data_IF_313498861840
#
_entry.id   IF_313498861840
#
_cell.length_a   1.000
_cell.length_b   1.000
_cell.length_c   1.000
_cell.angle_alpha   90.00
_cell.angle_beta   90.00
_cell.angle_gamma   90.00
#
_symmetry.space_group_name_H-M   'P 1'
#
loop_
_entity.id
_entity.type
_entity.pdbx_description
1 polymer ?
#
# COMPACT_ATOMS: atom_id res chain seq x y z
N UNK A 1 12.51 -1.98 -8.85
CA UNK A 1 11.77 -0.86 -8.76
C UNK A 1 10.35 -1.64 -9.35
N UNK A 2 8.98 -1.17 -8.73
CA UNK A 2 7.83 -2.15 -8.82
C UNK A 2 8.01 -3.07 -7.61
N UNK A 3 7.85 -2.18 -6.18
CA UNK A 3 7.76 -3.39 -4.92
C UNK A 3 5.90 -3.52 -5.12
N UNK A 4 5.63 -4.28 -4.66
CA UNK A 4 4.40 -4.76 -3.72
C UNK A 4 3.88 -4.58 -2.99
N UNK A 5 3.19 -3.67 -2.26
CA UNK A 5 3.29 -2.69 -1.04
C UNK A 5 2.20 -4.07 -0.69
N UNK A 6 0.82 -3.78 -0.97
CA UNK A 6 -0.23 -4.13 -0.42
C UNK A 6 -1.11 -4.85 -1.43
N UNK A 7 -2.60 -5.20 -0.93
CA UNK A 7 -3.59 -5.57 -1.93
C UNK A 7 -4.82 -4.62 -1.09
N UNK A 8 -5.42 -3.33 -1.87
CA UNK A 8 -6.89 -3.24 -1.29
C UNK A 8 -7.68 -4.10 -1.97
N UNK A 9 -8.74 -4.44 -1.06
CA UNK A 9 -9.91 -5.46 -1.11
C UNK A 9 -11.10 -4.95 -0.74
N UNK A 10 -12.01 -5.18 -1.55
CA UNK A 10 -13.64 -4.82 -1.17
C UNK A 10 -14.58 -6.10 -1.83
N UNK A 11 -15.20 -6.49 -1.03
CA UNK A 11 -16.90 -7.28 -1.18
C UNK A 11 -18.06 -6.60 -1.77
N UNK A 12 -18.62 -7.19 -2.86
CA UNK A 12 -20.14 -7.10 -3.21
C UNK A 12 -20.90 -7.98 -3.05
N UNK A 13 -22.33 -8.02 -2.32
CA UNK A 13 -23.23 -9.08 -2.39
C UNK A 13 -23.65 -9.83 -3.37
N UNK A 14 -23.72 -9.33 -4.57
CA UNK A 14 -23.80 -10.53 -5.54
C UNK A 14 -22.42 -10.21 -6.29
N UNK A 15 -21.25 -10.77 -5.58
CA UNK A 15 -19.96 -10.89 -5.99
C UNK A 15 -19.31 -9.95 -7.77
N UNK A 16 -20.18 -9.13 -7.65
CA UNK A 16 -19.67 -8.17 -8.94
C UNK A 16 -17.79 -7.68 -9.11
N UNK A 17 -17.86 -7.58 -10.31
CA UNK A 17 -16.07 -7.01 -10.27
C UNK A 17 -16.19 -5.47 -9.93
N UNK A 18 -15.31 -5.28 -8.90
CA UNK A 18 -14.98 -4.19 -8.30
C UNK A 18 -13.87 -3.47 -9.28
N UNK A 19 -13.60 -2.49 -9.92
CA UNK A 19 -12.69 -1.47 -9.77
C UNK A 19 -11.97 -0.57 -8.68
N UNK A 20 -10.78 -0.32 -8.63
CA UNK A 20 -10.39 0.42 -7.68
C UNK A 20 -8.79 1.94 -8.32
N UNK A 21 -9.90 3.11 -7.31
CA UNK A 21 -9.02 4.30 -7.86
C UNK A 21 -8.40 5.08 -6.73
N UNK A 22 -6.94 5.43 -6.81
CA UNK A 22 -6.76 6.18 -5.50
C UNK A 22 -7.35 7.90 -5.77
N UNK A 23 -8.03 8.05 -4.93
CA UNK A 23 -8.83 9.28 -4.46
C UNK A 23 -7.66 10.54 -4.81
N UNK A 24 -7.08 11.00 -5.62
CA UNK A 24 -5.84 12.38 -5.73
C UNK A 24 -5.89 13.17 -4.84
N UNK A 25 -7.26 13.95 -4.57
CA UNK A 25 -7.25 14.91 -3.64
C UNK A 25 -7.65 14.63 -2.55
N UNK A 26 -7.55 13.30 -2.31
CA UNK A 26 -6.96 13.00 -0.78
C UNK A 26 -5.80 12.91 -0.29
N UNK A 27 -4.85 12.55 -1.44
CA UNK A 27 -3.63 12.24 -0.65
C UNK A 27 -2.43 13.89 0.15
N UNK A 28 -2.24 13.41 1.14
CA UNK A 28 -1.60 13.87 2.11
C UNK A 28 -0.49 13.12 2.42
N UNK A 29 1.04 14.05 2.37
CA UNK A 29 2.67 13.77 2.46
C UNK A 29 3.28 14.50 3.09
N UNK A 30 4.02 13.79 3.68
CA UNK A 30 5.46 14.73 4.36
C UNK A 30 5.83 15.29 3.44
N UNK A 31 6.84 16.15 4.18
CA UNK A 31 7.85 17.19 3.36
C UNK A 31 8.65 16.30 2.39
N UNK A 32 9.67 15.88 3.21
CA UNK A 32 10.64 15.07 2.18
C UNK A 32 10.32 14.56 1.35
N UNK A 33 8.73 13.58 0.77
CA UNK A 33 8.55 13.05 -0.14
C UNK A 33 7.04 13.77 -0.98
N UNK A 34 7.22 15.09 -0.83
CA UNK A 34 6.43 16.03 -1.56
C UNK A 34 6.62 16.20 -3.33
N UNK A 35 8.10 15.79 -3.61
CA UNK A 35 8.38 15.55 -4.81
C UNK A 35 8.29 14.65 -5.62
N UNK A 36 7.35 13.75 -4.83
CA UNK A 36 7.43 12.14 -5.16
C UNK A 36 5.64 11.84 -5.33
N UNK A 37 5.12 12.95 -4.66
CA UNK A 37 3.84 12.45 -4.46
C UNK A 37 2.61 11.97 -5.78
N UNK A 38 3.00 12.49 -6.72
CA UNK A 38 1.97 11.98 -7.67
C UNK A 38 2.44 10.96 -9.04
N UNK A 39 3.77 10.37 -8.04
CA UNK A 39 4.22 9.30 -9.06
C UNK A 39 4.72 8.33 -8.43
N UNK A 40 4.84 8.33 -6.91
CA UNK A 40 5.34 7.30 -5.56
C UNK A 40 4.44 6.06 -5.94
N UNK A 41 3.28 5.46 -6.38
CA UNK A 41 2.39 4.82 -6.48
C UNK A 41 1.48 4.42 -7.84
N UNK A 42 1.59 3.21 -8.42
CA UNK A 42 0.32 2.76 -9.28
C UNK A 42 -0.28 1.49 -8.91
N UNK A 43 -1.61 1.94 -8.26
CA UNK A 43 -2.77 0.92 -8.20
C UNK A 43 -3.33 0.38 -9.05
N UNK A 44 -3.07 -1.01 -9.19
CA UNK A 44 -3.92 -2.16 -10.13
C UNK A 44 -5.89 -1.84 -9.78
N UNK A 45 -6.27 -1.35 -10.91
CA UNK A 45 -7.24 -0.92 -10.89
C UNK A 45 -8.61 -2.33 -10.82
N UNK A 46 -8.10 -3.34 -11.29
CA UNK A 46 -8.98 -4.65 -11.24
C UNK A 46 -8.15 -5.53 -10.42
N UNK A 47 -7.14 -5.44 -9.83
CA UNK A 47 -6.93 -6.74 -8.57
C UNK A 47 -6.61 -5.67 -7.19
N UNK A 48 -6.84 -4.26 -7.08
CA UNK A 48 -6.26 -3.78 -6.04
C UNK A 48 -4.47 -3.48 -5.39
N UNK A 49 -3.72 -4.53 -6.06
CA UNK A 49 -2.71 -4.43 -6.19
C UNK A 49 -2.35 -2.81 -6.16
N UNK A 50 -1.60 -2.16 -5.01
CA UNK A 50 -0.71 -1.09 -5.21
C UNK A 50 1.40 -1.83 -4.82
N UNK A 51 1.16 -0.41 -5.93
CA UNK A 51 2.90 -1.27 -6.20
C UNK A 51 3.56 0.55 -6.12
N UNK A 52 4.32 -0.25 -5.21
CA UNK A 52 5.74 1.77 -4.97
C UNK A 52 6.55 1.52 -6.44
N UNK A 53 6.35 2.91 -6.76
CA UNK A 53 7.35 2.80 -8.82
C UNK A 53 8.34 4.09 -8.27
N UNK A 54 9.01 4.49 -7.14
CA UNK A 54 9.64 5.24 -6.64
C UNK A 54 11.17 4.62 -6.22
N UNK A 55 12.30 5.06 -6.03
CA UNK A 55 12.97 4.55 -5.69
C UNK A 55 13.32 5.11 -4.43
N UNK A 56 13.19 4.83 -2.98
CA UNK A 56 13.57 5.74 -1.76
C UNK A 56 14.81 5.25 -1.40
N UNK A 57 15.11 6.92 -1.21
CA UNK A 57 16.79 7.43 -0.73
C UNK A 57 16.71 7.49 0.73
N UNK A 58 17.95 7.36 1.08
CA UNK A 58 18.18 8.13 2.44
C UNK A 58 17.66 9.23 3.57
N UNK A 59 17.33 10.33 2.53
CA UNK A 59 16.54 11.66 3.20
C UNK A 59 15.48 11.27 2.64
N UNK A 60 14.80 10.63 2.18
CA UNK A 60 13.33 10.12 2.07
C UNK A 60 12.31 9.59 3.29
N UNK A 61 11.79 10.54 4.40
CA UNK A 61 11.10 9.90 5.12
C UNK A 61 9.97 10.43 5.80
N UNK A 62 9.22 9.55 6.19
CA UNK A 62 7.78 9.92 6.23
C UNK A 62 6.43 9.30 6.05
N UNK A 63 5.11 9.70 5.68
CA UNK A 63 4.58 9.09 5.04
C UNK A 63 3.32 9.43 3.73
N UNK A 64 2.74 8.68 3.85
CA UNK A 64 1.85 8.70 2.38
C UNK A 64 0.47 8.36 3.19
N UNK A 65 -0.41 9.38 3.50
CA UNK A 65 -1.95 8.83 3.29
C UNK A 65 -3.13 9.18 2.15
N UNK A 66 -3.35 8.53 1.88
CA UNK A 66 -4.81 8.41 0.72
C UNK A 66 -6.24 7.75 0.81
N UNK A 67 -7.08 7.60 0.48
CA UNK A 67 -8.10 7.01 0.14
C UNK A 67 -7.83 6.35 -1.02
N UNK A 68 -8.41 5.21 -1.18
CA UNK A 68 -8.65 4.27 -2.19
C UNK A 68 -10.13 3.99 -2.33
N UNK A 69 -10.90 3.96 -3.86
CA UNK A 69 -12.23 4.08 -3.93
C UNK A 69 -12.37 2.51 -4.50
N UNK A 70 -13.59 1.97 -4.19
CA UNK A 70 -13.74 0.95 -4.56
C UNK A 70 -15.28 1.15 -5.24
N UNK A 71 -15.21 0.68 -6.53
CA UNK A 71 -16.47 1.34 -7.61
C UNK A 71 -17.41 -0.31 -8.46
N UNK A 72 -17.97 -0.12 -8.12
CA UNK A 72 -19.48 -1.67 -8.66
C UNK A 72 -19.65 -0.85 -10.10
N UNK A 73 -20.01 -2.05 -10.76
CA UNK A 73 -20.67 -1.59 -12.17
C UNK A 73 -22.05 -0.68 -12.02
N UNK A 74 -22.48 -0.17 -11.05
CA UNK A 74 -23.60 0.60 -11.23
C UNK A 74 -23.27 1.90 -10.50
N UNK A 75 -21.90 1.94 -10.39
CA UNK A 75 -20.93 3.02 -10.09
C UNK A 75 -20.95 3.29 -8.12
N UNK A 76 -21.50 2.84 -7.70
CA UNK A 76 -21.83 2.68 -6.19
C UNK A 76 -20.45 2.85 -5.65
N UNK A 77 -20.06 3.42 -4.44
CA UNK A 77 -18.72 2.96 -4.06
C UNK A 77 -18.37 3.21 -2.51
N UNK A 78 -17.32 2.68 -2.39
CA UNK A 78 -17.20 2.33 -0.72
C UNK A 78 -15.55 2.83 -0.45
N UNK A 79 -15.31 3.32 0.22
CA UNK A 79 -13.47 3.85 0.80
C UNK A 79 -12.84 3.57 1.52
N UNK A 80 -11.82 3.12 1.63
CA UNK A 80 -10.47 2.67 3.10
C UNK A 80 -9.54 3.22 2.57
N UNK A 81 -9.19 3.94 3.55
CA UNK A 81 -7.72 4.77 3.85
C UNK A 81 -6.56 4.14 3.83
N UNK A 82 -5.37 4.22 3.34
CA UNK A 82 -4.33 4.20 2.85
C UNK A 82 -3.14 4.50 3.73
N UNK A 83 -2.47 4.08 4.45
CA UNK A 83 -1.02 4.93 5.01
C UNK A 83 0.27 3.72 4.68
N UNK A 84 0.62 4.72 4.30
CA UNK A 84 2.18 3.96 3.63
C UNK A 84 3.43 4.94 4.14
N UNK A 85 3.66 4.21 4.99
CA UNK A 85 5.41 4.82 6.36
C UNK A 85 6.80 3.85 5.24
N UNK A 86 7.48 5.55 5.72
CA UNK A 86 8.99 5.37 4.68
C UNK A 86 9.43 5.60 5.62
N UNK A 87 10.30 4.33 5.91
CA UNK A 87 11.45 4.37 6.98
C UNK A 87 12.61 3.94 6.63
N UNK A 88 13.55 5.46 6.67
CA UNK A 88 14.60 5.56 6.57
C UNK A 88 15.50 4.07 6.99
N UNK A 89 16.33 3.13 6.19
CA UNK A 89 17.54 2.14 6.47
C UNK A 89 18.28 2.66 7.81
N UNK A 90 18.31 3.47 8.61
CA UNK A 90 19.08 4.47 9.74
C UNK A 90 17.71 3.78 11.29
N UNK A 91 16.54 3.45 10.74
CA UNK A 91 16.10 3.33 11.72
C UNK A 91 15.16 1.63 11.78
N UNK A 92 16.09 0.87 10.58
CA UNK A 92 15.83 -0.61 11.41
C UNK A 92 16.59 -1.63 11.97
N UNK A 93 15.40 -1.96 12.37
CA UNK A 93 15.76 -2.66 13.70
C UNK A 93 15.73 -4.41 13.48
N UNK A 94 16.78 -4.84 14.07
CA UNK A 94 17.38 -6.39 13.41
C UNK A 94 16.87 -7.21 15.00
N UNK A 95 15.98 -8.59 14.26
CA UNK A 95 15.47 -9.49 15.14
C UNK A 95 16.28 -10.52 15.09
N UNK A 96 16.70 -11.19 16.08
CA UNK A 96 17.64 -12.62 15.36
C UNK A 96 16.86 -13.59 16.52
N UNK A 97 15.55 -14.77 15.69
CA UNK A 97 15.68 -15.83 16.22
C UNK A 97 16.14 -16.70 16.41
N UNK A 98 16.57 -17.68 17.26
CA UNK A 98 17.10 -18.69 17.31
C UNK A 98 16.42 -20.18 17.11
N UNK A 99 15.25 -19.77 16.97
CA UNK A 99 14.57 -20.90 16.30
C UNK A 99 14.85 -21.82 14.08
N UNK A 100 14.52 -23.01 14.30
CA UNK A 100 14.84 -23.77 13.28
C UNK A 100 13.65 -22.68 11.86
N UNK A 101 14.09 -22.99 10.58
CA UNK A 101 13.24 -22.37 9.50
C UNK A 101 11.63 -23.47 10.05
N UNK A 102 12.18 -24.57 9.84
CA UNK A 102 10.88 -25.09 9.94
C UNK A 102 9.63 -24.95 11.19
N UNK A 103 10.57 -24.30 12.13
CA UNK A 103 9.36 -24.20 13.30
C UNK A 103 8.36 -22.76 12.86
N UNK A 104 9.72 -21.86 12.14
CA UNK A 104 9.07 -20.40 11.74
C UNK A 104 7.93 -20.49 10.75
N UNK A 105 8.38 -21.12 9.83
CA UNK A 105 7.27 -22.15 8.63
C UNK A 105 5.96 -22.19 9.25
N UNK A 106 6.11 -23.06 10.07
CA UNK A 106 4.73 -23.93 10.38
C UNK A 106 3.73 -23.04 11.15
N UNK A 107 3.98 -21.89 11.79
CA UNK A 107 3.70 -21.11 12.41
C UNK A 107 3.34 -19.55 11.81
N UNK A 108 3.77 -19.67 10.28
CA UNK A 108 3.57 -18.28 9.39
C UNK A 108 2.10 -18.31 9.29
N UNK A 109 1.42 -17.16 10.00
CA UNK A 109 -0.21 -16.81 9.84
C UNK A 109 -0.27 -15.89 8.95
N UNK A 110 -0.51 -15.74 7.88
CA UNK A 110 -0.74 -14.83 7.23
C UNK A 110 -2.39 -15.67 5.80
#
# INVERSE_FOLDING_TARGET
>A
INRELLTVRATHSENAQLTYTIEDGSMAVDSTLEAVKDSAFHLNAQTGVLILRIQPTASMQGMFEFNVIATDPDEKTDTAEVKVYLISSQNRVSFIFLNDVETVESNRDF
#
